data_IF_465177705275
#
_entry.id   IF_465177705275
#
_cell.length_a   1.000
_cell.length_b   1.000
_cell.length_c   1.000
_cell.angle_alpha   90.00
_cell.angle_beta   90.00
_cell.angle_gamma   90.00
#
_symmetry.space_group_name_H-M   'P 1'
#
loop_
_entity.id
_entity.type
_entity.pdbx_description
1 polymer ?
#
# COMPACT_ATOMS: atom_id res chain seq x y z
N UNK A 1 10.91 18.99 -1.43
CA UNK A 1 9.73 18.44 -1.19
C UNK A 1 8.72 19.32 -0.55
N UNK A 2 7.53 19.11 -0.80
CA UNK A 2 6.68 19.59 -0.27
C UNK A 2 6.38 19.96 1.26
N UNK A 3 6.33 21.28 1.97
CA UNK A 3 6.74 21.56 3.39
C UNK A 3 5.34 20.74 4.22
N UNK A 4 4.54 20.51 3.96
CA UNK A 4 3.55 19.74 4.78
C UNK A 4 3.63 18.13 4.68
N UNK A 5 4.27 17.77 3.91
CA UNK A 5 4.70 16.84 3.86
C UNK A 5 6.10 15.95 4.66
N UNK A 6 7.08 17.08 4.73
CA UNK A 6 8.11 17.04 5.86
C UNK A 6 7.57 17.44 7.10
N UNK A 7 6.63 17.82 7.18
CA UNK A 7 5.98 18.34 8.89
C UNK A 7 5.23 17.52 9.26
N UNK A 8 4.59 16.42 8.38
CA UNK A 8 3.74 15.19 8.58
C UNK A 8 4.85 14.15 9.17
N UNK A 9 5.85 14.02 7.89
CA UNK A 9 6.78 12.88 8.08
C UNK A 9 8.28 12.75 9.38
N UNK A 10 8.59 14.29 9.64
CA UNK A 10 9.28 14.28 11.01
C UNK A 10 9.12 14.18 12.07
N UNK A 11 7.41 14.28 12.47
CA UNK A 11 6.93 13.61 13.99
C UNK A 11 5.65 12.47 13.65
N UNK A 12 5.93 11.67 14.03
CA UNK A 12 4.95 10.67 14.12
C UNK A 12 3.44 11.41 15.09
N UNK A 13 4.32 11.94 16.18
CA UNK A 13 3.17 12.59 17.28
C UNK A 13 2.02 13.20 16.32
N UNK A 14 2.28 14.70 15.23
CA UNK A 14 1.28 15.54 14.48
C UNK A 14 0.73 14.10 13.73
N UNK A 15 1.01 13.43 13.18
CA UNK A 15 0.20 12.50 12.06
C UNK A 15 -0.79 11.66 13.43
N UNK A 16 -0.40 11.11 14.68
CA UNK A 16 -0.98 10.47 15.55
C UNK A 16 -2.55 11.68 16.45
N UNK A 17 -1.75 13.02 16.29
CA UNK A 17 -2.57 13.74 17.03
C UNK A 17 -3.65 14.24 15.71
N UNK A 18 -3.41 14.63 14.45
CA UNK A 18 -4.81 14.46 13.53
C UNK A 18 -5.39 13.10 13.29
N UNK A 19 -5.11 12.10 13.44
CA UNK A 19 -6.27 10.81 13.33
C UNK A 19 -6.76 10.96 14.75
N UNK A 20 -6.39 11.00 16.17
CA UNK A 20 -7.39 11.19 16.91
C UNK A 20 -8.26 12.39 16.83
N UNK A 21 -7.82 13.75 16.20
CA UNK A 21 -9.18 14.63 15.89
C UNK A 21 -9.81 14.50 14.95
N UNK A 22 -9.78 13.07 14.14
CA UNK A 22 -11.14 12.87 13.72
C UNK A 22 -11.96 12.44 14.04
N UNK A 23 -11.53 11.27 15.40
CA UNK A 23 -13.10 10.49 15.96
C UNK A 23 -13.69 11.92 16.76
N UNK A 24 -13.16 13.41 16.94
CA UNK A 24 -13.68 14.74 17.64
C UNK A 24 -12.85 15.17 18.04
N UNK A 25 -13.57 16.75 19.03
CA UNK A 25 -13.07 17.14 19.29
C UNK A 25 -11.84 17.14 20.82
N UNK A 26 -10.71 17.32 21.12
CA UNK A 26 -10.21 16.97 22.44
C UNK A 26 -9.40 18.24 22.81
N UNK A 27 -8.91 18.32 24.21
CA UNK A 27 -8.51 19.03 24.83
C UNK A 27 -6.77 18.38 24.66
N UNK A 28 -6.04 19.39 25.32
CA UNK A 28 -4.70 19.41 25.09
C UNK A 28 -4.39 18.39 25.90
N UNK A 29 -4.77 17.64 27.26
CA UNK A 29 -4.75 16.98 28.68
C UNK A 29 -5.24 15.57 27.84
N UNK A 30 -6.40 15.38 27.22
CA UNK A 30 -7.14 14.52 26.83
C UNK A 30 -5.94 13.76 25.42
N UNK A 31 -5.68 14.70 24.77
CA UNK A 31 -4.32 14.29 23.68
C UNK A 31 -3.13 13.96 23.98
N UNK A 32 -2.72 14.54 25.43
CA UNK A 32 -1.59 13.93 26.15
C UNK A 32 -1.34 12.32 26.53
N UNK A 33 -2.55 11.96 27.39
CA UNK A 33 -2.89 10.59 27.61
C UNK A 33 -3.28 9.70 26.37
N UNK A 34 -3.95 10.19 25.46
CA UNK A 34 -4.02 9.30 24.01
C UNK A 34 -2.90 9.17 23.50
N UNK A 35 -2.11 9.95 23.67
CA UNK A 35 -0.70 9.63 23.04
C UNK A 35 0.48 9.58 23.53
N UNK A 36 0.29 9.50 24.84
CA UNK A 36 1.46 8.92 25.77
C UNK A 36 2.34 9.87 25.46
N UNK A 37 2.35 10.78 25.35
CA UNK A 37 3.55 12.19 25.12
C UNK A 37 2.87 13.06 26.26
N UNK A 38 4.17 13.67 26.88
CA UNK A 38 3.86 15.12 27.44
C UNK A 38 3.14 16.51 26.95
N UNK A 39 2.30 17.29 27.47
CA UNK A 39 1.16 17.87 27.58
C UNK A 39 1.80 19.33 26.83
N UNK A 40 3.19 19.12 26.91
CA UNK A 40 4.13 20.45 26.69
C UNK A 40 4.40 20.63 24.66
N UNK A 41 4.59 19.07 24.70
CA UNK A 41 4.43 18.51 23.06
C UNK A 41 3.34 18.34 22.55
N UNK A 42 2.29 17.79 23.18
CA UNK A 42 0.69 18.09 22.13
C UNK A 42 0.33 20.08 22.08
N UNK A 43 1.10 20.85 22.57
CA UNK A 43 0.28 22.18 23.02
C UNK A 43 1.11 22.51 21.98
N UNK A 44 2.60 22.33 21.92
CA UNK A 44 3.42 22.79 20.72
C UNK A 44 3.34 22.13 19.27
N UNK A 45 2.51 20.76 19.25
CA UNK A 45 1.88 20.22 17.84
C UNK A 45 0.94 20.95 17.58
N UNK A 46 -0.23 21.41 18.19
CA UNK A 46 -1.51 21.69 18.44
C UNK A 46 -1.19 23.26 17.89
N UNK A 47 -0.53 24.22 17.94
CA UNK A 47 -0.25 25.83 17.86
C UNK A 47 0.50 25.22 16.54
N UNK A 48 1.89 24.25 15.69
CA UNK A 48 2.24 24.11 14.74
C UNK A 48 0.69 24.05 13.72
N UNK A 49 -0.13 22.78 14.32
CA UNK A 49 -0.91 22.98 13.75
C UNK A 49 -2.40 23.66 12.93
N UNK A 50 -2.83 24.55 14.18
CA UNK A 50 -3.13 25.97 14.08
C UNK A 50 -2.49 26.46 13.20
N UNK A 51 -1.43 27.01 12.86
CA UNK A 51 -0.55 27.92 12.17
C UNK A 51 -0.75 27.93 10.90
N UNK A 52 -1.32 26.20 10.35
CA UNK A 52 -1.41 25.94 9.05
C UNK A 52 -2.97 25.67 8.96
N UNK A 53 -3.75 26.20 9.23
CA UNK A 53 -4.80 26.24 9.63
C UNK A 53 -5.54 24.43 9.34
N UNK A 54 -4.91 23.56 10.02
CA UNK A 54 -4.88 22.14 9.85
C UNK A 54 -6.10 21.91 11.40
N UNK A 55 -5.95 22.67 12.52
CA UNK A 55 -6.92 22.63 13.64
C UNK A 55 -7.02 24.09 14.11
N UNK A 56 -8.42 23.68 15.04
CA UNK A 56 -8.63 24.92 15.20
C UNK A 56 -9.27 25.05 17.02
N UNK A 57 -9.37 25.62 17.37
CA UNK A 57 -10.16 25.79 18.83
C UNK A 57 -11.81 25.84 18.62
N UNK A 58 -12.46 25.39 19.29
CA UNK A 58 -14.13 25.13 19.16
C UNK A 58 -14.38 25.42 20.90
N UNK A 59 -15.30 24.92 20.81
CA UNK A 59 -16.38 24.05 22.03
C UNK A 59 -15.97 22.12 22.22
N UNK A 60 -15.18 22.34 23.61
CA UNK A 60 -14.47 20.92 23.85
C UNK A 60 -13.34 20.60 23.51
N UNK A 61 -12.76 21.49 23.02
CA UNK A 61 -11.24 21.47 22.39
C UNK A 61 -10.89 21.68 21.20
N UNK A 62 -9.80 21.59 20.71
CA UNK A 62 -9.19 21.51 19.37
C UNK A 62 -9.94 20.44 18.49
N UNK A 63 -10.51 20.88 17.44
CA UNK A 63 -10.69 20.17 16.02
C UNK A 63 -10.15 20.39 14.93
N UNK A 64 -10.38 19.20 13.72
CA UNK A 64 -9.79 19.40 12.54
C UNK A 64 -10.69 20.29 12.07
N UNK A 65 -9.77 21.10 11.14
CA UNK A 65 -10.31 21.71 10.08
C UNK A 65 -10.49 20.85 8.53
N UNK A 66 -11.56 21.42 7.49
CA UNK A 66 -11.11 20.24 6.44
C UNK A 66 -9.84 20.27 5.75
N UNK A 67 -9.22 21.30 5.99
CA UNK A 67 -7.88 21.10 5.53
C UNK A 67 -6.63 20.09 5.96
N UNK A 68 -7.17 20.08 7.13
CA UNK A 68 -6.19 19.19 8.67
C UNK A 68 -6.72 17.86 8.07
N UNK A 69 -8.15 17.46 8.34
CA UNK A 69 -8.54 16.05 7.63
C UNK A 69 -7.87 15.40 6.06
N UNK A 70 -8.33 16.79 5.46
CA UNK A 70 -7.67 16.35 3.84
C UNK A 70 -6.22 16.30 4.12
N UNK A 71 -5.23 16.87 4.80
CA UNK A 71 -3.72 16.68 4.87
C UNK A 71 -3.44 15.71 5.68
N UNK A 72 -4.09 14.81 6.58
CA UNK A 72 -4.19 13.59 7.58
C UNK A 72 -4.28 12.41 6.53
N UNK A 73 -5.64 12.33 5.72
CA UNK A 73 -5.80 11.18 4.61
C UNK A 73 -4.92 11.12 3.58
N UNK A 74 -4.17 12.11 2.86
CA UNK A 74 -3.31 12.25 2.05
C UNK A 74 -2.22 11.70 2.49
N UNK A 75 -1.61 12.03 3.78
CA UNK A 75 -0.35 11.47 4.62
C UNK A 75 -0.94 10.32 4.71
N UNK A 76 -1.37 9.65 5.18
CA UNK A 76 -1.83 8.11 5.63
C UNK A 76 -2.17 7.09 4.08
N UNK A 77 -2.67 7.72 2.95
CA UNK A 77 -2.28 7.16 2.00
C UNK A 77 -1.11 6.96 1.46
N UNK A 78 -0.49 7.89 1.22
CA UNK A 78 1.01 7.89 1.34
C UNK A 78 1.83 7.12 2.05
N UNK A 79 1.50 7.13 3.14
CA UNK A 79 2.29 5.99 4.22
C UNK A 79 1.83 4.61 3.65
N UNK A 80 0.49 3.99 3.37
CA UNK A 80 0.35 2.89 3.19
C UNK A 80 0.67 2.45 1.79
N UNK A 81 0.84 3.14 0.76
CA UNK A 81 1.16 3.05 -0.41
C UNK A 81 2.80 2.59 -0.53
N UNK A 82 3.58 3.73 0.63
CA UNK A 82 5.18 2.80 0.75
C UNK A 82 4.75 1.80 1.15
N UNK A 83 4.30 1.36 2.67
CA UNK A 83 4.40 0.12 3.25
C UNK A 83 4.43 -0.53 1.94
N UNK A 84 3.18 -0.89 1.46
CA UNK A 84 3.00 -1.64 -0.04
C UNK A 84 4.35 -1.82 -0.47
N UNK A 85 4.84 -0.99 -0.97
CA UNK A 85 6.10 -1.01 -2.08
C UNK A 85 6.93 -2.02 -0.89
N UNK A 86 7.68 -1.61 0.00
CA UNK A 86 8.30 -2.17 0.99
C UNK A 86 8.03 -3.76 0.97
N UNK A 87 6.49 -3.99 1.08
CA UNK A 87 5.86 -5.64 1.42
C UNK A 87 6.12 -6.34 -0.10
N UNK A 88 6.38 -5.42 -1.48
CA UNK A 88 6.48 -6.23 -2.37
C UNK A 88 7.73 -6.01 -3.29
N UNK A 89 8.63 -5.39 -2.25
CA UNK A 89 10.29 -5.15 -2.56
C UNK A 89 10.68 -6.14 -2.55
N UNK A 90 10.80 -7.66 -2.25
CA UNK A 90 11.46 -8.92 -2.91
C UNK A 90 10.88 -9.24 -4.49
N UNK A 91 9.57 -9.20 -4.87
CA UNK A 91 9.10 -9.33 -5.97
C UNK A 91 9.35 -8.28 -6.82
N UNK A 92 9.50 -7.01 -6.38
CA UNK A 92 10.12 -5.56 -7.18
C UNK A 92 11.53 -5.47 -7.34
N UNK A 93 12.45 -5.86 -6.70
CA UNK A 93 13.55 -6.01 -6.86
C UNK A 93 14.11 -7.13 -8.34
N UNK A 94 13.36 -7.72 -8.63
CA UNK A 94 13.09 -8.73 -9.78
C UNK A 94 12.79 -8.42 -11.23
N UNK A 95 11.92 -7.29 -11.02
CA UNK A 95 11.63 -6.55 -12.19
C UNK A 95 12.61 -5.71 -12.78
N UNK A 96 12.00 -5.19 -14.47
CA UNK A 96 12.46 -3.98 -14.39
C UNK A 96 11.44 -2.99 -14.36
N UNK A 97 12.17 -1.96 -14.39
CA UNK A 97 10.90 -0.74 -13.53
C UNK A 97 10.08 -0.31 -14.98
N UNK A 98 10.14 -0.38 -16.29
CA UNK A 98 9.10 -0.57 -16.89
C UNK A 98 7.90 -1.65 -17.18
N UNK A 99 7.96 -2.27 -16.04
CA UNK A 99 7.53 -3.57 -15.79
C UNK A 99 6.75 -4.00 -14.64
N UNK A 100 7.26 -2.84 -13.86
CA UNK A 100 6.34 -2.94 -12.04
C UNK A 100 5.14 -2.52 -12.46
N UNK A 101 4.06 -2.92 -11.19
CA UNK A 101 2.84 -2.72 -11.28
C UNK A 101 2.73 -1.31 -11.00
N UNK A 102 1.80 -0.54 -11.20
CA UNK A 102 1.23 0.80 -10.45
C UNK A 102 1.28 0.43 -9.01
N UNK A 103 1.98 1.83 -7.75
CA UNK A 103 1.65 1.30 -6.57
C UNK A 103 0.35 1.32 -5.98
N UNK A 104 -0.70 1.64 -6.52
CA UNK A 104 -1.97 1.49 -5.89
C UNK A 104 -2.35 0.23 -6.16
N UNK A 105 -1.65 -0.76 -7.14
CA UNK A 105 -2.55 -2.18 -7.57
C UNK A 105 -1.27 -3.02 -6.30
N UNK A 106 -0.45 -2.06 -5.41
CA UNK A 106 0.32 -2.85 -4.65
C UNK A 106 -0.44 -2.69 -3.00
N UNK A 107 -1.15 -2.16 -2.79
CA UNK A 107 -2.53 -1.55 -1.63
C UNK A 107 -2.30 -2.57 -1.05
N UNK A 108 -3.65 -3.44 -1.99
CA UNK A 108 -4.07 -4.88 -1.40
C UNK A 108 -3.39 -6.09 -2.11
N UNK A 109 -2.07 -6.24 -2.17
CA UNK A 109 -1.52 -7.38 -2.89
C UNK A 109 -1.00 -8.17 -1.74
N UNK A 110 -1.12 -9.51 -2.33
CA UNK A 110 -0.65 -10.35 -1.34
C UNK A 110 0.85 -10.84 -2.10
N UNK A 111 1.93 -10.84 -1.51
CA UNK A 111 3.04 -11.48 -1.84
C UNK A 111 3.31 -12.82 -1.10
N UNK A 112 3.72 -13.56 -2.06
CA UNK A 112 3.83 -15.05 -1.21
C UNK A 112 5.31 -15.30 -1.97
N UNK A 113 6.20 -15.61 -1.37
CA UNK A 113 7.32 -16.13 -1.41
C UNK A 113 7.74 -17.62 -1.56
N UNK A 114 8.72 -18.02 -2.13
CA UNK A 114 9.51 -19.45 -1.45
C UNK A 114 10.24 -19.53 0.08
N UNK A 115 10.04 -20.16 0.16
CA UNK A 115 10.95 -20.88 1.13
C UNK A 115 11.92 -22.26 1.54
N UNK A 116 12.30 -22.35 2.29
CA UNK A 116 13.03 -23.54 2.32
C UNK A 116 11.81 -24.96 2.82
N UNK A 117 11.30 -24.34 3.36
CA UNK A 117 10.67 -25.22 4.01
C UNK A 117 8.99 -25.19 3.00
N UNK A 118 8.44 -24.37 2.11
CA UNK A 118 7.85 -24.70 1.09
C UNK A 118 8.22 -23.68 -0.72
N UNK A 119 8.92 -24.67 -0.84
CA UNK A 119 9.29 -24.20 -2.30
C UNK A 119 7.93 -23.47 -3.18
N UNK A 120 7.06 -24.07 -3.32
CA UNK A 120 5.98 -24.34 -4.01
C UNK A 120 4.92 -23.37 -3.60
N UNK A 121 4.84 -22.44 -2.50
CA UNK A 121 3.94 -21.86 -1.86
C UNK A 121 3.39 -20.86 -2.66
N UNK A 122 4.33 -20.24 -3.92
CA UNK A 122 4.12 -19.21 -4.61
C UNK A 122 3.19 -19.64 -5.95
N UNK A 123 3.16 -20.61 -6.03
CA UNK A 123 2.85 -21.70 -8.08
C UNK A 123 1.41 -21.65 -7.01
N UNK A 124 1.37 -22.67 -5.79
CA UNK A 124 0.22 -22.96 -5.02
C UNK A 124 -0.96 -21.39 -4.89
N UNK A 125 -0.35 -20.82 -4.17
CA UNK A 125 -1.10 -19.39 -4.20
C UNK A 125 -1.45 -18.77 -5.40
N UNK A 126 -1.18 -19.19 -6.62
CA UNK A 126 -1.02 -18.53 -7.43
C UNK A 126 -2.71 -19.25 -8.05
N UNK A 127 -2.28 -20.65 -8.48
CA UNK A 127 -3.22 -21.66 -8.97
C UNK A 127 -4.84 -21.30 -7.87
N UNK A 128 -4.53 -21.15 -6.48
CA UNK A 128 -5.70 -21.09 -5.70
C UNK A 128 -6.26 -19.78 -6.22
N UNK A 129 -5.55 -18.88 -6.29
CA UNK A 129 -6.35 -17.21 -6.47
C UNK A 129 -7.30 -17.84 -8.30
N UNK A 130 -6.63 -17.53 -9.10
CA UNK A 130 -6.75 -18.29 -10.55
C UNK A 130 -8.18 -18.97 -10.05
N UNK A 131 -8.44 -19.84 -9.32
CA UNK A 131 -9.12 -20.76 -9.47
C UNK A 131 -10.77 -20.26 -8.69
N UNK A 132 -10.16 -19.49 -7.43
CA UNK A 132 -11.25 -18.52 -6.84
C UNK A 132 -11.36 -17.00 -7.94
N UNK A 133 -11.24 -16.91 -8.60
CA UNK A 133 -11.37 -15.97 -9.54
C UNK A 133 -12.88 -15.59 -10.05
N UNK A 134 -13.12 -15.26 -9.94
CA UNK A 134 -14.82 -15.28 -10.65
C UNK A 134 -15.12 -13.42 -11.64
N UNK A 135 -13.74 -12.99 -11.70
CA UNK A 135 -14.34 -11.80 -12.28
C UNK A 135 -14.19 -12.01 -13.91
N UNK A 136 -14.45 -10.72 -14.74
CA UNK A 136 -14.18 -10.85 -16.25
C UNK A 136 -12.62 -10.51 -17.06
N UNK A 137 -11.94 -9.70 -16.35
CA UNK A 137 -10.28 -9.88 -16.82
C UNK A 137 -9.58 -10.13 -15.80
N UNK A 138 -8.27 -11.16 -16.21
CA UNK A 138 -6.94 -11.24 -15.36
C UNK A 138 -5.91 -11.09 -16.28
N UNK A 139 -5.07 -9.55 -15.48
CA UNK A 139 -3.43 -9.56 -16.17
C UNK A 139 -2.46 -10.02 -15.37
N UNK A 140 -1.84 -10.96 -16.43
CA UNK A 140 -0.88 -12.14 -15.86
C UNK A 140 0.76 -11.39 -16.51
N UNK A 141 1.73 -11.14 -15.37
CA UNK A 141 2.86 -11.29 -15.61
C UNK A 141 3.67 -12.31 -15.03
N UNK A 142 4.08 -13.47 -15.56
CA UNK A 142 4.67 -14.29 -15.25
C UNK A 142 5.77 -14.28 -16.65
N UNK A 143 7.37 -14.38 -15.45
CA UNK A 143 8.64 -14.72 -16.26
C UNK A 143 8.98 -16.24 -16.40
N UNK A 144 7.89 -17.46 -15.94
CA UNK A 144 7.78 -18.91 -15.19
C UNK A 144 6.93 -19.72 -16.34
N UNK A 145 6.96 -20.06 -16.88
CA UNK A 145 6.16 -21.27 -17.62
C UNK A 145 6.15 -22.62 -16.98
N UNK A 146 5.02 -23.15 -16.25
CA UNK A 146 4.94 -24.61 -15.46
C UNK A 146 3.73 -25.10 -16.10
N UNK A 147 3.42 -26.33 -16.29
CA UNK A 147 2.26 -26.72 -16.57
C UNK A 147 0.74 -26.48 -15.84
N UNK A 148 1.31 -26.47 -14.03
CA UNK A 148 -0.01 -26.15 -13.22
C UNK A 148 -0.70 -24.47 -13.54
N UNK A 149 0.40 -23.84 -14.35
CA UNK A 149 -0.20 -22.33 -14.90
C UNK A 149 -0.92 -22.34 -16.07
N UNK A 150 -0.31 -23.48 -16.97
CA UNK A 150 -0.86 -23.85 -18.22
C UNK A 150 -2.83 -24.49 -17.58
N UNK A 151 -3.12 -25.98 -17.32
CA UNK A 151 -3.95 -26.23 -16.33
C UNK A 151 -4.92 -25.06 -15.87
N UNK A 152 -4.25 -24.05 -14.88
CA UNK A 152 -5.20 -22.96 -14.42
C UNK A 152 -5.65 -22.04 -15.62
N UNK A 153 -4.58 -21.77 -16.19
CA UNK A 153 -5.16 -20.79 -17.18
C UNK A 153 -6.28 -21.52 -18.17
N UNK A 154 -6.18 -22.80 -19.19
CA UNK A 154 -7.01 -22.92 -19.66
C UNK A 154 -8.29 -23.29 -18.94
N UNK A 155 -8.19 -23.22 -17.59
CA UNK A 155 -9.94 -23.34 -16.91
C UNK A 155 -10.14 -22.05 -16.76
N UNK A 156 -9.77 -20.74 -16.60
CA UNK A 156 -10.02 -19.65 -16.75
C UNK A 156 -10.70 -19.36 -18.06
N UNK A 157 -10.01 -19.55 -18.95
CA UNK A 157 -10.52 -19.20 -20.48
C UNK A 157 -11.90 -19.95 -20.79
N UNK A 158 -11.92 -21.39 -20.40
CA UNK A 158 -13.15 -22.26 -20.31
C UNK A 158 -14.43 -21.62 -19.85
N UNK A 159 -13.90 -20.99 -18.70
CA UNK A 159 -15.07 -20.13 -17.60
C UNK A 159 -15.16 -18.69 -18.45
N UNK A 160 -14.54 -18.25 -19.56
CA UNK A 160 -14.76 -17.04 -20.27
C UNK A 160 -14.20 -15.85 -19.82
N UNK A 161 -13.35 -16.17 -18.80
CA UNK A 161 -12.66 -14.82 -18.15
C UNK A 161 -11.41 -14.22 -19.35
N UNK A 162 -11.06 -13.18 -19.41
CA UNK A 162 -10.21 -12.59 -20.19
C UNK A 162 -8.93 -12.23 -19.81
N UNK A 163 -7.61 -12.92 -20.44
CA UNK A 163 -6.49 -12.75 -19.76
C UNK A 163 -5.82 -12.28 -20.77
N UNK A 164 -5.07 -11.12 -19.81
CA UNK A 164 -3.90 -9.97 -20.87
C UNK A 164 -2.50 -10.89 -20.18
N UNK A 165 -1.87 -11.89 -20.65
CA UNK A 165 -0.43 -12.31 -20.63
C UNK A 165 0.61 -11.04 -20.83
N UNK A 166 1.37 -10.61 -20.40
CA UNK A 166 2.67 -9.71 -20.51
C UNK A 166 3.93 -10.63 -20.07
N UNK A 167 4.91 -11.36 -21.29
CA UNK A 167 5.46 -11.57 -21.19
C UNK A 167 7.21 -10.86 -20.12
N UNK A 168 7.11 -11.13 -19.40
CA UNK A 168 8.76 -10.15 -18.67
C UNK A 168 9.73 -10.34 -19.83
N UNK A 169 10.69 -8.99 -20.01
CA UNK A 169 11.49 -9.29 -20.71
C UNK A 169 12.59 -9.80 -19.91
N UNK A 170 12.74 -11.28 -20.41
CA UNK A 170 13.82 -12.33 -19.45
C UNK A 170 15.24 -11.76 -20.60
N UNK A 171 16.31 -11.14 -19.94
CA UNK A 171 17.46 -11.09 -20.47
C UNK A 171 18.41 -12.42 -20.82
N UNK A 172 17.75 -13.33 -21.36
CA UNK A 172 18.31 -14.64 -21.24
C UNK A 172 17.94 -14.33 -22.85
N UNK A 173 18.93 -15.12 -23.48
CA UNK A 173 19.40 -14.80 -24.98
C UNK A 173 19.28 -16.60 -24.95
N UNK A 174 18.29 -17.34 -25.21
CA UNK A 174 18.17 -18.80 -25.09
C UNK A 174 16.91 -18.53 -26.86
N UNK A 175 18.00 -18.61 -27.31
CA UNK A 175 17.25 -19.00 -29.09
C UNK A 175 16.33 -20.08 -28.77
N UNK A 176 15.05 -20.28 -28.56
CA UNK A 176 14.12 -21.24 -28.92
C UNK A 176 13.54 -21.59 -30.33
N UNK A 177 14.39 -22.31 -30.75
CA UNK A 177 13.94 -22.95 -32.36
C UNK A 177 12.60 -23.51 -32.27
N UNK A 178 11.77 -22.94 -33.03
CA UNK A 178 10.54 -23.57 -32.91
C UNK A 178 10.57 -24.85 -34.05
N UNK A 179 9.93 -25.45 -33.70
CA UNK A 179 9.95 -27.12 -34.44
C UNK A 179 8.21 -26.71 -34.26
#
# INVERSE_FOLDING_TARGET
MNDAARFLADSPDRVALLEHLRDGPAGPASLADALDCARRSVQRHLAACEERGWVQRGDGGYRLTAAGDAAGRVHADYRERLAAVDRAAPLLSHLDPGHAPAPELLTDAEVVAASATDPHAPIQAYVEALRGFTGGRVLLCSPVLSRAFHEAHAELARRGVQMLTRRGASRSRTRAKLL
#
